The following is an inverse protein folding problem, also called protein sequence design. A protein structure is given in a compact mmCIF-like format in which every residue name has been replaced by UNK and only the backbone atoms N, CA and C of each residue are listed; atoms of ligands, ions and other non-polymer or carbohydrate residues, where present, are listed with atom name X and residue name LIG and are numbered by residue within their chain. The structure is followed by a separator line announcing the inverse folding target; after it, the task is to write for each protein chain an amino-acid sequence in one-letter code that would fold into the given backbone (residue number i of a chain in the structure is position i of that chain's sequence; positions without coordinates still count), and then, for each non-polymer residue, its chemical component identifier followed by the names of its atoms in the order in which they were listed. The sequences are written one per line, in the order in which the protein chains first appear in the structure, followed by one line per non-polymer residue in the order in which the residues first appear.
data_IF_906110487758
#
_entry.id   IF_906110487758
#
_cell.length_a   1.000
_cell.length_b   1.000
_cell.length_c   1.000
_cell.angle_alpha   90.00
_cell.angle_beta   90.00
_cell.angle_gamma   90.00
#
_symmetry.space_group_name_H-M   'P 1'
#
loop_
_entity.id
_entity.type
_entity.pdbx_description
1 polymer ?
#
# COMPACT_ATOMS: atom_id res chain seq x y z
N UNK A 1 16.55 -56.84 10.35
CA UNK A 1 17.78 -56.71 9.49
C UNK A 1 17.66 -55.26 9.96
N UNK A 2 18.76 -54.41 11.02
CA UNK A 2 18.02 -52.77 11.40
C UNK A 2 18.37 -52.03 10.29
N UNK A 3 17.60 -50.90 9.52
CA UNK A 3 17.88 -49.64 8.62
C UNK A 3 18.63 -48.76 9.45
N UNK A 4 20.31 -49.05 9.59
CA UNK A 4 20.59 -47.39 9.92
C UNK A 4 20.29 -46.22 8.95
N UNK A 5 20.01 -45.33 9.85
CA UNK A 5 19.65 -44.06 9.82
C UNK A 5 21.08 -43.45 9.31
N UNK A 6 20.76 -42.30 8.45
CA UNK A 6 22.60 -41.60 8.23
C UNK A 6 22.37 -40.64 8.70
N UNK A 7 23.36 -40.33 9.76
CA UNK A 7 23.82 -38.53 10.60
C UNK A 7 23.89 -37.86 9.56
N UNK A 8 22.71 -36.91 10.20
CA UNK A 8 22.89 -35.86 9.53
C UNK A 8 24.06 -34.73 10.00
N UNK A 9 24.73 -34.04 8.89
CA UNK A 9 26.26 -33.29 9.22
C UNK A 9 26.18 -31.75 10.36
N UNK A 10 26.62 -31.81 11.07
CA UNK A 10 26.73 -30.37 11.79
C UNK A 10 26.78 -29.09 11.14
N UNK A 11 25.65 -28.21 11.77
CA UNK A 11 25.63 -26.62 11.25
C UNK A 11 27.24 -26.25 11.49
N UNK A 12 27.67 -25.80 10.07
CA UNK A 12 28.80 -24.84 9.59
C UNK A 12 28.45 -23.42 10.75
N UNK A 13 29.41 -22.98 11.48
CA UNK A 13 29.31 -21.57 11.55
C UNK A 13 29.83 -20.85 11.20
N UNK A 14 29.10 -19.90 10.44
CA UNK A 14 29.69 -18.69 10.11
C UNK A 14 29.31 -17.45 10.96
N UNK A 15 30.52 -16.54 11.29
CA UNK A 15 30.33 -15.62 11.76
C UNK A 15 29.45 -14.29 11.25
N UNK A 16 28.68 -13.90 12.64
CA UNK A 16 27.78 -12.44 12.38
C UNK A 16 28.56 -11.33 11.85
N UNK A 17 28.91 -10.93 10.74
CA UNK A 17 29.09 -9.27 10.19
C UNK A 17 27.86 -8.50 10.45
N UNK A 18 28.03 -7.93 11.92
CA UNK A 18 27.21 -6.63 12.11
C UNK A 18 27.68 -5.23 11.59
N UNK A 19 26.94 -4.84 10.47
CA UNK A 19 27.17 -3.85 10.23
C UNK A 19 25.96 -2.46 10.21
N UNK A 20 26.13 -2.07 11.07
CA UNK A 20 24.50 -1.10 11.10
C UNK A 20 24.83 0.62 10.52
N UNK A 21 25.22 0.81 9.52
CA UNK A 21 25.73 2.21 9.03
C UNK A 21 24.28 3.26 9.14
N UNK A 22 24.50 4.14 10.36
CA UNK A 22 24.17 5.29 10.51
C UNK A 22 24.37 6.24 9.46
N UNK A 23 22.94 6.32 9.07
CA UNK A 23 22.45 7.28 7.81
C UNK A 23 22.71 8.85 8.82
N UNK A 24 23.49 9.62 7.58
CA UNK A 24 23.77 11.56 8.74
C UNK A 24 22.30 12.24 8.41
N UNK A 25 21.99 12.71 9.08
CA UNK A 25 20.76 13.59 8.74
C UNK A 25 21.69 15.21 8.51
N UNK A 26 20.91 15.81 7.37
CA UNK A 26 21.26 17.47 7.81
C UNK A 26 22.46 17.97 6.71
N UNK A 27 22.29 18.37 5.54
CA UNK A 27 22.89 19.45 5.09
C UNK A 27 21.60 20.76 4.80
N UNK A 28 20.88 21.86 5.14
CA UNK A 28 21.09 23.25 4.59
C UNK A 28 22.08 23.49 3.36
N UNK A 29 21.56 23.87 2.33
CA UNK A 29 22.74 25.11 2.00
C UNK A 29 22.21 26.39 1.78
N UNK A 30 22.31 27.36 2.32
CA UNK A 30 22.47 28.61 2.50
C UNK A 30 23.21 29.16 1.14
N UNK A 31 22.37 29.82 0.40
CA UNK A 31 23.45 30.27 -0.68
C UNK A 31 23.25 32.08 -0.66
N UNK A 32 24.44 32.15 0.23
CA UNK A 32 24.95 33.79 -0.44
C UNK A 32 25.00 34.62 -1.38
N UNK A 33 24.33 35.75 -0.86
CA UNK A 33 24.61 36.58 -1.64
C UNK A 33 25.91 37.21 -2.61
N UNK A 34 26.31 37.14 -4.11
CA UNK A 34 27.22 38.09 -4.23
C UNK A 34 26.81 39.37 -5.19
N UNK A 35 27.41 40.23 -4.34
CA UNK A 35 27.42 41.39 -5.05
C UNK A 35 28.59 41.65 -6.17
N UNK A 36 27.77 42.61 -6.77
CA UNK A 36 28.88 43.35 -7.72
C UNK A 36 28.57 45.29 -7.62
N UNK A 37 29.38 45.44 -7.41
CA UNK A 37 29.58 46.87 -7.70
C UNK A 37 30.20 47.57 -8.50
N UNK A 38 30.27 48.69 -8.95
CA UNK A 38 31.35 49.00 -10.02
C UNK A 38 30.22 49.80 -11.38
N UNK A 39 30.70 51.45 -11.77
CA UNK A 39 31.38 51.99 -11.69
C UNK A 39 30.62 53.31 -12.60
N UNK A 40 30.49 54.89 -11.99
CA UNK A 40 30.55 55.67 -12.76
C UNK A 40 31.82 56.07 -13.70
N UNK A 41 31.76 56.82 -14.46
CA UNK A 41 31.33 58.74 -14.40
C UNK A 41 30.72 59.10 -15.79
N UNK A 42 30.29 60.24 -15.56
CA UNK A 42 30.42 61.16 -16.82
C UNK A 42 29.41 61.82 -17.64
N UNK A 43 28.96 63.05 -16.78
CA UNK A 43 29.03 64.66 -17.61
C UNK A 43 28.08 65.19 -17.77
N UNK A 44 28.25 66.01 -18.01
CA UNK A 44 26.51 66.70 -18.42
C UNK A 44 26.19 68.03 -19.61
N UNK A 45 25.25 67.95 -20.16
CA UNK A 45 24.85 69.24 -21.19
C UNK A 45 23.70 69.40 -20.94
N UNK A 46 23.99 71.07 -20.09
CA UNK A 46 22.82 71.76 -20.51
C UNK A 46 21.58 72.10 -21.90
N UNK A 47 20.21 72.29 -21.69
CA UNK A 47 19.80 72.97 -22.78
C UNK A 47 18.06 73.23 -22.37
N UNK A 48 17.94 73.97 -22.06
CA UNK A 48 16.60 75.15 -21.99
C UNK A 48 15.97 75.20 -23.17
N UNK A 49 14.56 74.52 -23.24
CA UNK A 49 13.66 75.36 -23.98
C UNK A 49 11.97 75.44 -23.39
N UNK A 50 11.29 76.31 -23.11
CA UNK A 50 10.50 76.84 -22.15
C UNK A 50 9.70 76.02 -24.03
N UNK A 51 7.94 75.19 -23.16
CA UNK A 51 7.38 75.28 -24.43
C UNK A 51 5.92 75.03 -23.68
N UNK A 52 5.40 76.12 -23.44
CA UNK A 52 3.54 76.09 -22.53
C UNK A 52 2.58 75.46 -23.71
N UNK A 53 2.76 73.88 -23.75
CA UNK A 53 1.67 73.47 -23.91
C UNK A 53 0.69 73.06 -23.01
N UNK A 54 -0.70 73.26 -23.03
CA UNK A 54 -2.02 73.01 -22.31
C UNK A 54 -2.12 71.81 -22.49
N UNK A 55 -2.04 70.89 -21.49
CA UNK A 55 -1.75 69.30 -21.27
C UNK A 55 -3.05 69.29 -20.62
N UNK A 56 -4.51 68.96 -21.86
CA UNK A 56 -5.79 68.61 -21.77
C UNK A 56 -5.42 66.93 -20.91
N UNK A 57 -5.49 67.31 -19.26
CA UNK A 57 -5.28 65.98 -18.34
C UNK A 57 -6.77 64.98 -18.93
N UNK A 58 -6.22 63.93 -19.68
CA UNK A 58 -7.38 62.97 -19.85
C UNK A 58 -7.56 62.27 -18.32
N UNK A 59 -8.68 62.41 -17.64
CA UNK A 59 -8.73 61.34 -16.44
C UNK A 59 -8.28 60.30 -16.47
N UNK A 60 -7.06 59.74 -16.41
CA UNK A 60 -6.51 58.16 -16.31
C UNK A 60 -7.52 57.10 -15.58
N UNK A 61 -8.02 55.75 -16.63
CA UNK A 61 -8.34 55.17 -15.78
C UNK A 61 -8.34 54.88 -13.86
N UNK A 62 -6.57 54.92 -13.98
CA UNK A 62 -6.23 54.57 -12.76
C UNK A 62 -6.73 55.86 -11.46
N UNK A 63 -7.08 57.00 -12.01
CA UNK A 63 -7.75 58.07 -11.19
C UNK A 63 -8.95 57.43 -10.07
N UNK A 64 -9.99 56.97 -11.42
CA UNK A 64 -11.34 56.11 -10.96
C UNK A 64 -11.12 55.09 -10.26
N UNK A 65 -9.95 53.96 -10.46
CA UNK A 65 -10.00 53.14 -9.59
C UNK A 65 -9.66 52.95 -7.97
N UNK A 66 -8.99 54.08 -8.15
CA UNK A 66 -8.26 54.45 -6.69
C UNK A 66 -9.41 55.43 -5.69
N UNK A 67 -10.24 55.74 -6.55
CA UNK A 67 -11.06 56.55 -5.65
C UNK A 67 -12.02 55.80 -4.88
N UNK A 68 -12.15 56.34 -3.35
CA UNK A 68 -12.95 55.32 -2.51
C UNK A 68 -14.17 54.77 -2.71
N UNK A 69 -14.64 55.49 -4.02
CA UNK A 69 -15.83 54.79 -4.52
C UNK A 69 -15.82 53.56 -5.59
N UNK A 70 -14.34 53.77 -6.38
CA UNK A 70 -13.75 52.46 -7.15
C UNK A 70 -12.84 51.86 -6.24
N UNK A 71 -12.34 51.94 -5.08
CA UNK A 71 -12.19 50.66 -4.20
C UNK A 71 -13.28 50.23 -3.14
N UNK A 72 -14.28 50.87 -3.60
CA UNK A 72 -15.61 50.40 -2.50
C UNK A 72 -16.03 49.05 -3.31
N UNK A 73 -16.18 49.64 -4.58
CA UNK A 73 -16.73 48.56 -6.12
C UNK A 73 -16.00 47.23 -6.11
N UNK A 74 -14.15 47.55 -6.59
CA UNK A 74 -13.92 46.36 -6.07
C UNK A 74 -13.86 45.65 -4.56
N UNK A 75 -14.06 46.04 -3.73
CA UNK A 75 -14.03 45.39 -2.46
C UNK A 75 -15.50 44.33 -2.58
N UNK A 76 -16.81 45.17 -3.15
CA UNK A 76 -17.57 44.34 -3.75
C UNK A 76 -17.64 43.07 -4.49
N UNK A 77 -17.27 43.77 -5.60
CA UNK A 77 -16.95 42.45 -6.68
C UNK A 77 -15.77 41.08 -6.06
N UNK A 78 -15.03 41.58 -5.15
CA UNK A 78 -14.10 40.58 -4.49
C UNK A 78 -14.78 39.82 -3.72
N UNK A 79 -15.99 40.22 -2.85
CA UNK A 79 -16.34 39.50 -1.44
C UNK A 79 -17.49 38.66 -2.53
N UNK A 80 -18.74 39.39 -3.55
CA UNK A 80 -19.07 38.31 -4.23
C UNK A 80 -18.71 37.01 -5.24
N UNK A 81 -17.34 37.37 -5.75
CA UNK A 81 -16.54 36.51 -5.99
C UNK A 81 -16.28 34.85 -5.68
N UNK A 82 -15.62 35.80 -4.58
CA UNK A 82 -15.08 35.00 -3.26
C UNK A 82 -16.03 33.85 -2.96
N UNK A 83 -17.50 34.52 -2.49
CA UNK A 83 -19.24 34.15 -2.33
C UNK A 83 -19.42 32.81 -3.05
N UNK A 84 -19.28 32.95 -4.42
CA UNK A 84 -19.56 32.26 -5.40
C UNK A 84 -18.27 31.26 -5.71
N UNK A 85 -17.12 31.06 -5.63
CA UNK A 85 -16.26 30.21 -5.59
C UNK A 85 -16.13 29.26 -4.67
N UNK A 86 -16.81 29.84 -3.14
CA UNK A 86 -16.78 29.21 -2.35
C UNK A 86 -18.26 28.47 -1.66
N UNK A 87 -19.04 28.67 -2.64
CA UNK A 87 -20.23 27.76 -2.61
C UNK A 87 -20.54 26.70 -3.71
N UNK A 88 -19.22 27.21 -5.03
CA UNK A 88 -19.34 26.68 -5.95
C UNK A 88 -18.18 24.99 -5.43
N UNK A 89 -17.21 25.00 -4.61
CA UNK A 89 -16.33 24.51 -4.46
C UNK A 89 -17.29 23.39 -3.22
N UNK A 90 -18.14 24.40 -2.75
CA UNK A 90 -18.91 23.54 -1.59
C UNK A 90 -20.13 22.22 -2.02
N UNK A 91 -20.46 22.94 -3.20
CA UNK A 91 -21.50 21.74 -4.07
C UNK A 91 -20.97 20.69 -4.78
N UNK A 92 -19.38 21.11 -5.14
CA UNK A 92 -18.31 20.22 -5.89
C UNK A 92 -17.90 19.00 -4.95
N UNK A 93 -18.07 19.15 -3.79
CA UNK A 93 -17.15 18.20 -2.91
C UNK A 93 -18.28 17.34 -1.99
N UNK A 94 -19.77 18.01 -2.03
CA UNK A 94 -20.71 17.71 -1.36
C UNK A 94 -21.45 16.30 -2.82
N UNK A 95 -21.11 16.51 -3.73
CA UNK A 95 -21.39 15.88 -5.43
C UNK A 95 -19.94 14.33 -4.88
N UNK A 96 -19.30 14.73 -4.93
CA UNK A 96 -17.83 13.86 -4.83
C UNK A 96 -18.11 13.03 -3.81
N UNK A 97 -18.39 13.69 -2.30
CA UNK A 97 -18.69 12.50 -1.40
C UNK A 97 -20.03 11.64 -1.62
N UNK A 98 -21.06 12.39 -2.06
CA UNK A 98 -22.52 11.47 -2.61
C UNK A 98 -21.99 10.25 -3.75
N UNK A 99 -21.40 10.57 -4.43
CA UNK A 99 -20.75 9.50 -5.48
C UNK A 99 -20.28 8.52 -4.87
N UNK A 100 -19.15 9.05 -3.85
CA UNK A 100 -18.46 7.89 -2.98
C UNK A 100 -19.35 6.90 -2.59
N UNK A 101 -20.29 7.64 -1.51
CA UNK A 101 -21.09 6.56 -1.05
C UNK A 101 -22.16 5.59 -1.23
N UNK A 102 -22.28 6.46 -2.78
CA UNK A 102 -23.27 5.58 -3.44
C UNK A 102 -22.19 4.38 -4.19
N UNK A 103 -21.22 4.30 -4.40
CA UNK A 103 -20.27 3.53 -5.22
C UNK A 103 -19.84 2.18 -4.10
N UNK A 104 -19.51 3.20 -2.21
CA UNK A 104 -19.10 2.03 -1.44
C UNK A 104 -20.09 1.23 -0.97
N UNK A 105 -21.51 2.16 -1.12
CA UNK A 105 -22.62 0.98 -1.40
C UNK A 105 -22.80 0.01 -2.28
N UNK A 106 -22.57 0.45 -3.42
CA UNK A 106 -22.76 -1.10 -4.67
C UNK A 106 -21.43 -1.64 -4.14
N UNK A 107 -20.61 -1.28 -4.04
CA UNK A 107 -19.26 -2.15 -3.47
C UNK A 107 -19.63 -2.92 -1.94
N UNK A 108 -20.33 -2.70 -1.22
CA UNK A 108 -21.25 -3.27 -0.10
C UNK A 108 -21.92 -4.30 -0.64
N UNK A 109 -22.82 -3.96 -1.17
CA UNK A 109 -24.01 -4.54 -2.08
C UNK A 109 -23.28 -5.81 -2.89
N UNK A 110 -22.15 -5.74 -3.97
CA UNK A 110 -21.66 -7.07 -4.65
C UNK A 110 -20.97 -7.75 -3.74
N UNK A 111 -20.13 -7.02 -2.81
CA UNK A 111 -19.15 -8.12 -1.58
C UNK A 111 -20.96 -9.22 -0.66
N UNK A 112 -21.49 -8.42 -0.70
CA UNK A 112 -23.00 -9.33 -0.16
C UNK A 112 -23.93 -10.31 -0.58
N UNK A 113 -23.70 -10.01 -1.94
CA UNK A 113 -24.28 -10.82 -3.18
C UNK A 113 -23.56 -12.12 -3.76
N UNK A 114 -21.68 -11.45 -3.33
CA UNK A 114 -20.96 -12.34 -3.39
C UNK A 114 -20.35 -13.41 -2.48
N UNK A 115 -20.83 -13.03 -1.03
CA UNK A 115 -20.96 -13.92 -0.04
C UNK A 115 -22.06 -15.14 -0.17
N UNK A 116 -21.29 -15.92 -0.76
CA UNK A 116 -21.83 -17.24 -0.61
C UNK A 116 -22.22 -17.62 0.79
N UNK A 117 -23.72 -17.60 1.40
CA UNK A 117 -23.86 -17.75 2.05
C UNK A 117 -23.31 -19.05 3.18
N UNK A 118 -22.30 -20.08 3.59
CA UNK A 118 -22.23 -20.94 4.22
C UNK A 118 -23.73 -22.05 4.23
N UNK A 119 -24.64 -21.72 4.40
CA UNK A 119 -25.88 -22.31 4.71
C UNK A 119 -26.59 -22.75 3.39
N UNK A 120 -26.20 -22.49 1.88
CA UNK A 120 -26.29 -22.72 0.91
C UNK A 120 -25.62 -24.06 -0.03
N UNK A 121 -24.21 -24.20 0.88
CA UNK A 121 -23.43 -25.43 0.61
C UNK A 121 -24.33 -26.67 1.57
N UNK A 122 -24.97 -27.50 0.84
CA UNK A 122 -25.99 -28.17 1.87
C UNK A 122 -24.41 -29.14 2.11
N UNK A 123 -24.72 -30.32 3.49
CA UNK A 123 -23.97 -30.68 4.07
C UNK A 123 -23.31 -31.83 3.37
N UNK A 124 -23.14 -32.35 2.48
CA UNK A 124 -22.58 -33.00 1.53
C UNK A 124 -21.26 -32.87 0.82
N UNK A 125 -21.48 -31.68 0.50
CA UNK A 125 -19.64 -31.03 -0.47
C UNK A 125 -19.13 -31.28 0.52
N UNK A 126 -18.12 -32.11 -0.35
CA UNK A 126 -16.88 -32.35 0.88
C UNK A 126 -15.88 -31.57 -0.44
N UNK A 127 -15.15 -30.52 0.53
CA UNK A 127 -14.58 -29.68 -0.58
C UNK A 127 -13.03 -30.44 -1.09
N UNK A 128 -12.66 -30.63 -2.29
CA UNK A 128 -11.93 -31.30 -3.10
C UNK A 128 -10.68 -30.13 -3.35
N UNK A 129 -9.54 -30.83 -2.75
CA UNK A 129 -8.79 -29.67 -3.23
C UNK A 129 -7.88 -29.80 -4.70
N UNK A 130 -7.41 -29.06 -4.94
CA UNK A 130 -6.51 -29.56 -6.30
C UNK A 130 -5.59 -30.40 -6.21
N UNK A 131 -5.64 -31.51 -7.06
CA UNK A 131 -4.53 -32.84 -6.66
C UNK A 131 -3.16 -32.54 -6.79
N UNK A 132 -2.57 -32.77 -6.09
CA UNK A 132 -1.02 -32.79 -5.86
C UNK A 132 -0.50 -32.95 -7.51
N UNK A 133 -0.66 -33.71 -8.25
CA UNK A 133 -0.77 -33.87 -9.88
C UNK A 133 -0.76 -32.63 -10.20
N UNK A 134 -1.26 -31.75 -10.26
CA UNK A 134 -1.23 -30.71 -10.83
C UNK A 134 -1.02 -29.34 -10.32
N UNK A 135 0.09 -29.61 -8.90
CA UNK A 135 0.80 -28.94 -8.09
C UNK A 135 1.86 -28.59 -9.31
N UNK A 136 1.96 -27.01 -9.96
CA UNK A 136 3.22 -26.32 -10.53
C UNK A 136 3.63 -24.98 -10.20
N UNK A 137 4.71 -24.60 -10.38
CA UNK A 137 5.02 -23.15 -10.50
C UNK A 137 3.83 -21.99 -11.46
N UNK A 138 3.93 -20.85 -11.12
CA UNK A 138 2.93 -20.15 -11.80
C UNK A 138 1.67 -20.41 -11.34
N UNK A 139 0.84 -21.55 -11.00
CA UNK A 139 -0.17 -21.91 -10.92
C UNK A 139 -0.55 -22.03 -9.36
N UNK A 140 -1.35 -21.03 -9.14
CA UNK A 140 -2.15 -21.13 -7.57
C UNK A 140 -2.89 -22.58 -7.20
N UNK A 141 -2.61 -23.96 -6.40
CA UNK A 141 -3.65 -24.47 -6.55
C UNK A 141 -4.66 -23.98 -5.13
N UNK A 142 -6.20 -24.15 -5.50
CA UNK A 142 -6.81 -24.42 -4.75
C UNK A 142 -6.88 -25.16 -3.11
N UNK A 143 -6.22 -25.24 -2.21
CA UNK A 143 -6.38 -26.08 -1.14
C UNK A 143 -7.18 -25.81 0.23
N UNK A 144 -8.01 -27.14 0.27
CA UNK A 144 -8.99 -26.54 1.51
C UNK A 144 -8.23 -27.20 2.87
N UNK A 145 -8.37 -26.10 4.08
CA UNK A 145 -7.92 -26.43 5.19
C UNK A 145 -8.55 -27.76 5.90
N UNK A 146 -10.12 -28.13 4.90
CA UNK A 146 -10.98 -29.70 5.56
C UNK A 146 -10.85 -30.48 4.55
N UNK A 147 -10.19 -30.22 3.49
CA UNK A 147 -10.12 -31.46 2.89
C UNK A 147 -9.73 -32.80 3.88
N UNK A 148 -10.05 -33.93 3.34
CA UNK A 148 -9.65 -35.43 3.88
C UNK A 148 -8.52 -35.86 3.95
N UNK A 149 -7.87 -35.36 2.96
CA UNK A 149 -6.44 -35.56 2.74
C UNK A 149 -5.72 -35.33 3.85
N UNK A 150 -6.00 -34.10 4.77
CA UNK A 150 -5.13 -33.52 5.43
C UNK A 150 -5.86 -33.07 6.77
N UNK A 151 -7.00 -33.24 6.66
CA UNK A 151 -7.76 -32.33 7.96
C UNK A 151 -7.83 -32.71 9.30
N UNK A 152 -7.39 -33.82 9.42
CA UNK A 152 -7.28 -34.86 10.70
C UNK A 152 -5.85 -34.68 11.20
N UNK A 153 -4.99 -34.36 10.57
CA UNK A 153 -3.83 -33.97 10.93
C UNK A 153 -3.09 -33.08 12.08
N UNK A 154 -2.21 -33.96 13.16
CA UNK A 154 -2.37 -32.74 14.84
C UNK A 154 -1.51 -31.23 14.16
N UNK A 155 -2.47 -30.22 14.54
CA UNK A 155 -1.92 -28.98 14.36
C UNK A 155 -2.04 -27.96 15.41
N UNK A 156 -0.84 -27.77 16.45
CA UNK A 156 -1.52 -26.77 16.96
C UNK A 156 -2.26 -27.09 18.39
N UNK A 157 -2.14 -28.22 19.06
CA UNK A 157 -2.55 -28.70 20.23
C UNK A 157 -4.11 -29.00 19.17
N UNK A 158 -4.59 -28.93 18.29
CA UNK A 158 -5.80 -29.32 17.62
C UNK A 158 -5.40 -30.40 16.48
N UNK A 159 -6.31 -29.69 15.29
CA UNK A 159 -6.37 -30.65 13.68
C UNK A 159 -5.69 -29.49 13.15
N UNK A 160 -5.65 -29.93 11.29
CA UNK A 160 -5.19 -29.04 10.27
C UNK A 160 -6.89 -28.03 10.17
N UNK A 161 -8.04 -28.96 10.44
CA UNK A 161 -9.20 -28.35 9.72
C UNK A 161 -9.48 -27.47 10.49
N UNK A 162 -9.14 -27.59 11.78
CA UNK A 162 -9.59 -26.23 12.96
C UNK A 162 -8.49 -25.61 13.02
N UNK A 163 -7.37 -25.36 12.68
CA UNK A 163 -5.98 -24.30 13.27
C UNK A 163 -5.66 -23.99 12.11
N UNK A 164 -5.38 -24.86 11.21
CA UNK A 164 -4.17 -24.52 9.99
C UNK A 164 -4.40 -23.71 8.72
N UNK A 165 -5.36 -23.03 9.08
CA UNK A 165 -5.60 -21.78 7.70
C UNK A 165 -4.35 -20.98 7.23
N UNK A 166 -3.71 -20.73 8.43
CA UNK A 166 -2.23 -20.08 7.68
C UNK A 166 -1.03 -21.17 7.24
N UNK A 167 -0.73 -22.36 8.04
CA UNK A 167 -0.29 -23.46 7.32
C UNK A 167 -0.99 -23.79 5.44
N UNK A 168 -2.32 -23.94 5.75
CA UNK A 168 -2.55 -24.05 4.34
C UNK A 168 -2.41 -22.71 2.97
N UNK A 169 -2.72 -21.96 3.70
CA UNK A 169 -2.50 -20.56 2.45
C UNK A 169 -0.89 -20.66 2.46
N UNK A 170 0.08 -20.64 3.62
CA UNK A 170 1.31 -20.80 3.01
C UNK A 170 1.78 -21.95 1.95
N UNK A 171 0.77 -22.96 2.24
CA UNK A 171 1.30 -23.99 1.14
C UNK A 171 0.66 -23.56 -0.06
N UNK A 172 -0.37 -23.08 -0.89
CA UNK A 172 -0.14 -22.50 -1.66
C UNK A 172 0.44 -21.70 -2.42
N UNK A 173 0.83 -20.90 -1.55
CA UNK A 173 1.97 -19.79 -1.70
C UNK A 173 3.48 -20.39 -2.26
N UNK A 174 3.30 -21.37 -1.32
CA UNK A 174 4.94 -22.08 -1.65
C UNK A 174 5.01 -22.75 -3.21
N UNK A 175 3.76 -23.45 -3.46
CA UNK A 175 3.69 -24.34 -4.48
C UNK A 175 3.54 -22.98 -5.74
N UNK A 176 3.15 -21.85 -5.50
CA UNK A 176 2.89 -21.26 -6.66
C UNK A 176 3.86 -20.51 -7.04
N UNK A 177 5.29 -20.52 -6.00
CA UNK A 177 6.11 -19.64 -5.63
C UNK A 177 7.21 -20.47 -6.33
N UNK A 178 7.22 -21.48 -5.90
CA UNK A 178 8.30 -22.63 -5.79
C UNK A 178 8.30 -24.15 -6.82
N UNK A 179 7.15 -24.33 -7.22
CA UNK A 179 6.62 -25.68 -7.73
C UNK A 179 6.80 -26.96 -7.26
N UNK A 180 7.75 -26.91 -5.94
CA UNK A 180 7.39 -27.70 -5.15
C UNK A 180 6.46 -28.37 -4.67
N UNK A 181 6.14 -29.72 -4.15
CA UNK A 181 4.71 -30.94 -4.20
C UNK A 181 5.62 -31.40 -2.85
N UNK A 182 6.38 -31.36 -1.90
CA UNK A 182 6.92 -32.00 -1.01
C UNK A 182 6.28 -31.56 0.41
N UNK A 183 6.05 -30.23 0.47
CA UNK A 183 4.63 -30.31 1.85
C UNK A 183 3.27 -30.03 1.23
N UNK A 184 2.61 -30.47 2.01
CA UNK A 184 1.34 -30.52 1.47
C UNK A 184 0.44 -29.94 3.04
N UNK A 185 -0.58 -29.30 3.13
CA UNK A 185 -1.18 -28.29 4.18
C UNK A 185 -0.82 -29.45 5.83
N UNK A 186 -0.55 -30.45 6.01
CA UNK A 186 -0.18 -31.63 7.04
C UNK A 186 0.75 -31.19 7.12
N UNK A 187 1.77 -31.27 6.15
CA UNK A 187 3.43 -31.31 6.23
C UNK A 187 4.29 -29.85 6.54
N UNK A 188 3.03 -28.99 6.12
CA UNK A 188 3.20 -27.40 6.15
C UNK A 188 2.52 -26.52 7.84
N UNK A 189 1.89 -27.40 8.39
CA UNK A 189 1.25 -27.55 9.82
C UNK A 189 2.39 -28.59 10.59
N UNK A 190 3.02 -29.32 10.27
CA UNK A 190 3.95 -30.10 11.04
C UNK A 190 5.31 -29.06 11.32
N UNK A 191 5.56 -28.65 10.25
CA UNK A 191 6.58 -27.16 9.88
C UNK A 191 6.40 -26.59 11.24
N UNK A 192 5.51 -25.97 10.86
CA UNK A 192 4.91 -24.80 11.60
C UNK A 192 5.26 -24.90 13.22
N UNK A 193 4.61 -25.83 13.77
CA UNK A 193 4.50 -26.58 14.88
C UNK A 193 6.49 -27.49 15.32
N UNK A 194 6.97 -27.55 14.59
CA UNK A 194 8.35 -27.95 15.12
C UNK A 194 9.07 -26.86 15.09
N UNK A 195 9.00 -25.79 14.56
CA UNK A 195 9.70 -24.15 14.52
C UNK A 195 8.80 -23.61 15.38
N UNK A 196 7.81 -23.95 16.29
CA UNK A 196 7.11 -23.36 17.20
C UNK A 196 6.53 -21.88 16.87
N UNK A 197 5.58 -21.87 15.42
CA UNK A 197 4.63 -20.82 15.37
C UNK A 197 3.56 -20.88 15.56
N UNK A 198 3.09 -21.72 16.61
CA UNK A 198 1.71 -22.27 16.94
C UNK A 198 1.20 -22.45 18.33
N UNK A 199 2.85 -21.49 19.32
CA UNK A 199 2.57 -21.78 20.69
C UNK A 199 1.58 -21.83 21.52
N UNK A 200 0.43 -21.22 20.80
CA UNK A 200 -0.01 -20.35 21.74
C UNK A 200 -1.91 -20.88 20.94
N UNK A 201 -1.82 -22.40 20.02
CA UNK A 201 -3.16 -22.97 19.71
C UNK A 201 -3.65 -22.27 18.28
N UNK A 202 -2.57 -21.26 17.81
CA UNK A 202 -2.96 -20.77 16.58
C UNK A 202 -1.76 -19.84 15.57
N UNK A 203 -1.80 -19.98 14.55
CA UNK A 203 -0.44 -19.92 13.87
C UNK A 203 -0.25 -18.22 13.99
N UNK A 204 1.17 -18.12 14.74
CA UNK A 204 1.72 -16.44 14.21
C UNK A 204 1.72 -16.03 13.13
N UNK A 205 1.56 -14.59 13.10
CA UNK A 205 1.88 -14.15 11.64
C UNK A 205 3.68 -13.68 11.46
N UNK A 206 4.44 -14.45 12.39
CA UNK A 206 5.63 -14.26 12.13
C UNK A 206 6.03 -15.62 10.84
N UNK A 207 5.00 -16.35 10.84
CA UNK A 207 5.05 -17.87 9.96
C UNK A 207 4.85 -17.70 8.59
N UNK A 208 4.55 -16.62 8.38
CA UNK A 208 4.23 -15.97 6.90
C UNK A 208 5.63 -14.95 6.69
N UNK A 209 6.43 -14.77 7.38
CA UNK A 209 7.61 -13.83 7.37
C UNK A 209 8.73 -15.02 7.60
N UNK A 210 9.12 -15.22 9.07
CA UNK A 210 10.10 -16.32 9.36
C UNK A 210 10.16 -17.38 8.81
N UNK A 211 9.10 -17.88 9.10
CA UNK A 211 8.61 -19.24 8.49
C UNK A 211 8.60 -19.85 6.72
N UNK A 212 8.03 -18.49 6.21
CA UNK A 212 8.64 -18.94 4.64
C UNK A 212 9.49 -18.57 4.32
N UNK A 213 10.18 -17.52 5.08
CA UNK A 213 12.02 -16.97 4.93
C UNK A 213 12.38 -18.99 4.93
N UNK A 214 12.11 -19.36 5.87
CA UNK A 214 13.18 -21.10 5.95
C UNK A 214 12.81 -21.59 5.25
N UNK A 215 11.73 -21.67 4.08
CA UNK A 215 11.23 -22.56 2.93
C UNK A 215 12.10 -21.50 1.81
N UNK A 216 12.53 -20.50 1.79
CA UNK A 216 13.68 -19.76 0.93
C UNK A 216 12.64 -18.68 0.05
N UNK A 217 11.76 -18.53 0.41
CA UNK A 217 10.11 -17.75 0.48
C UNK A 217 10.86 -16.18 1.31
N UNK A 218 10.83 -15.74 -0.11
CA UNK A 218 10.54 -14.11 0.73
C UNK A 218 9.86 -12.93 0.27
N UNK A 219 8.96 -12.68 1.92
CA UNK A 219 7.90 -12.08 1.62
C UNK A 219 7.90 -10.88 2.70
N UNK A 220 6.74 -9.74 2.98
CA UNK A 220 7.14 -8.88 3.45
C UNK A 220 5.51 -7.81 3.93
N UNK A 221 5.40 -7.75 4.95
CA UNK A 221 4.14 -7.12 5.21
C UNK A 221 3.72 -6.15 4.01
N UNK A 222 2.39 -6.15 3.85
CA UNK A 222 2.06 -5.16 3.14
C UNK A 222 0.59 -4.34 3.47
N UNK A 223 0.52 -3.33 3.93
CA UNK A 223 -0.57 -2.16 4.62
C UNK A 223 -1.79 -2.63 4.06
N UNK A 224 -2.74 -3.05 4.70
CA UNK A 224 -4.13 -3.44 4.70
C UNK A 224 -4.98 -2.34 4.60
N UNK A 225 -4.87 -1.75 3.25
CA UNK A 225 -5.81 -0.80 2.44
C UNK A 225 -6.10 -1.75 0.81
N UNK A 226 -6.81 -1.62 0.05
CA UNK A 226 -6.87 -1.87 -1.53
C UNK A 226 -5.69 -1.48 -2.20
N UNK A 227 -5.07 -0.24 -2.53
CA UNK A 227 -4.15 0.00 -3.37
C UNK A 227 -2.97 -0.67 -3.10
N UNK A 228 -2.43 -0.76 -1.81
CA UNK A 228 -1.32 -1.29 -1.63
C UNK A 228 -1.86 -3.06 -1.79
N UNK A 229 -2.65 -3.74 -2.00
CA UNK A 229 -3.11 -5.18 -2.12
C UNK A 229 -2.95 -5.04 -3.94
N UNK A 230 -3.70 -4.19 -4.04
CA UNK A 230 -3.74 -4.43 -5.80
C UNK A 230 -2.31 -4.54 -6.01
N UNK A 231 -1.62 -3.21 -5.96
CA UNK A 231 -0.07 -2.95 -6.15
C UNK A 231 0.26 -4.26 -5.94
N UNK A 232 0.55 -5.13 -5.02
CA UNK A 232 0.97 -6.37 -4.71
C UNK A 232 0.91 -7.38 -5.76
N UNK A 233 -0.22 -7.48 -6.26
CA UNK A 233 -1.31 -8.26 -7.10
C UNK A 233 -0.53 -7.93 -9.01
N UNK A 234 -0.99 -7.04 -8.82
CA UNK A 234 -0.37 -6.41 -10.50
C UNK A 234 1.35 -6.42 -10.38
N UNK A 235 1.91 -6.47 -9.48
CA UNK A 235 3.55 -7.23 -9.29
C UNK A 235 3.78 -8.48 -9.39
N UNK A 236 2.67 -9.41 -9.38
CA UNK A 236 2.58 -10.78 -9.73
C UNK A 236 2.88 -11.50 -8.44
N UNK A 237 2.96 -10.46 -7.18
CA UNK A 237 2.95 -11.31 -5.80
C UNK A 237 2.00 -11.73 -5.18
N UNK A 238 1.64 -12.83 -4.94
CA UNK A 238 0.88 -13.41 -3.65
C UNK A 238 0.63 -12.73 -2.55
N UNK A 239 -0.84 -12.71 -2.18
CA UNK A 239 -1.01 -11.90 -0.87
C UNK A 239 -1.81 -12.37 -0.01
N UNK A 240 -1.25 -12.81 1.45
CA UNK A 240 -1.96 -13.82 2.02
C UNK A 240 -2.92 -12.38 2.88
N UNK A 241 -4.42 -12.59 3.31
CA UNK A 241 -4.85 -11.61 3.94
C UNK A 241 -5.87 -12.54 5.20
N UNK A 242 -5.91 -11.94 6.19
CA UNK A 242 -6.28 -12.01 7.40
C UNK A 242 -8.13 -11.67 7.25
N UNK A 243 -9.28 -12.24 7.29
CA UNK A 243 -10.44 -11.98 7.20
C UNK A 243 -11.42 -12.10 8.29
#
# INVERSE_FOLDING_TARGET
PAYGRPACPAPSQHPLNRSYAHAPSGARHNMTRGGYRGGHPGGPHRGHRRGSGRIFSHPTWRSLLFSPRGIAFILVLAIIGAGGLGIHTAIQRGKTEETARIEAQKEKERLAKQRVSPTKLGPTVVPVSTPRSAWQAGSMPHLYQTDPAWASAPYAGNDVRTAACGPTCLTMVYVYLTGKTDLDPAGMAAFADEHNFAPTGATEWRFMTDGASMLGIRSSAVAPNRASIVSALDAGKPVICSV
#
